data_IF_850507057036
#
_entry.id   IF_850507057036
#
_cell.length_a   1.000
_cell.length_b   1.000
_cell.length_c   1.000
_cell.angle_alpha   90.00
_cell.angle_beta   90.00
_cell.angle_gamma   90.00
#
_symmetry.space_group_name_H-M   'P 1'
#
loop_
_entity.id
_entity.type
_entity.pdbx_description
1 polymer ?
#
# COMPACT_ATOMS: atom_id res chain seq x y z
N UNK A 1 -46.40 24.38 18.22
CA UNK A 1 -47.56 23.96 16.32
C UNK A 1 -46.94 24.38 15.18
N UNK A 2 -45.57 24.33 14.88
CA UNK A 2 -44.95 24.27 13.77
C UNK A 2 -43.55 23.91 13.05
N UNK A 3 -44.11 23.11 12.14
CA UNK A 3 -43.10 22.38 11.70
C UNK A 3 -43.71 22.19 9.94
N UNK A 4 -44.65 22.81 9.16
CA UNK A 4 -44.50 23.00 7.99
C UNK A 4 -43.51 23.23 7.08
N UNK A 5 -42.52 23.19 7.52
CA UNK A 5 -41.06 23.14 6.84
C UNK A 5 -41.12 22.30 5.68
N UNK A 6 -40.70 23.35 4.36
CA UNK A 6 -40.28 22.99 3.23
C UNK A 6 -40.49 21.50 2.77
N UNK A 7 -41.30 21.35 2.14
CA UNK A 7 -41.88 19.99 0.74
C UNK A 7 -41.15 20.05 0.41
N UNK A 8 -40.62 18.68 -0.08
CA UNK A 8 -39.60 18.45 -1.09
C UNK A 8 -40.00 19.02 -2.30
N UNK A 9 -41.38 18.45 -2.61
CA UNK A 9 -42.01 19.36 -3.99
C UNK A 9 -41.97 20.38 -4.13
N UNK A 10 -41.52 21.66 -3.54
CA UNK A 10 -41.86 22.81 -3.57
C UNK A 10 -39.99 22.81 -4.44
N UNK A 11 -39.35 22.37 -3.55
CA UNK A 11 -37.84 22.69 -3.76
C UNK A 11 -37.66 21.46 -5.17
N UNK A 12 -38.59 20.62 -5.88
CA UNK A 12 -38.57 19.94 -7.18
C UNK A 12 -39.02 20.74 -8.54
N UNK A 13 -40.08 21.61 -7.74
CA UNK A 13 -41.09 22.47 -8.81
C UNK A 13 -39.86 23.56 -9.04
N UNK A 14 -38.98 23.79 -8.22
CA UNK A 14 -37.74 25.25 -8.23
C UNK A 14 -36.99 24.09 -9.06
N UNK A 15 -36.71 23.13 -9.00
CA UNK A 15 -35.43 22.77 -9.80
C UNK A 15 -35.92 22.32 -11.13
N UNK A 16 -37.16 21.97 -11.55
CA UNK A 16 -37.35 21.62 -13.10
C UNK A 16 -37.56 22.99 -13.85
N UNK A 17 -36.71 23.77 -13.55
CA UNK A 17 -36.61 24.56 -14.51
C UNK A 17 -36.47 24.57 -16.02
N UNK A 18 -37.46 24.07 -16.78
CA UNK A 18 -37.84 23.61 -17.96
C UNK A 18 -37.06 25.50 -18.71
N UNK A 19 -36.13 26.02 -19.01
CA UNK A 19 -35.34 26.98 -19.86
C UNK A 19 -35.83 26.30 -21.05
N UNK A 20 -36.96 27.96 -21.51
CA UNK A 20 -37.46 28.05 -23.05
C UNK A 20 -35.56 28.17 -23.15
N UNK A 21 -35.78 26.87 -24.81
CA UNK A 21 -34.43 26.90 -25.47
C UNK A 21 -34.65 28.28 -26.54
N UNK A 22 -33.93 29.31 -26.36
CA UNK A 22 -33.91 30.11 -27.16
C UNK A 22 -32.79 29.34 -28.56
N UNK A 23 -33.54 29.17 -29.56
CA UNK A 23 -32.57 28.20 -30.82
C UNK A 23 -31.67 29.49 -31.36
N UNK A 24 -31.00 30.71 -30.79
CA UNK A 24 -30.59 31.67 -31.39
C UNK A 24 -29.25 32.67 -30.70
N UNK A 25 -29.41 31.30 -29.01
CA UNK A 25 -27.81 31.52 -28.20
C UNK A 25 -27.14 30.70 -28.70
N UNK A 26 -25.75 30.89 -28.72
CA UNK A 26 -24.50 29.97 -28.54
C UNK A 26 -24.56 28.62 -27.81
N UNK A 27 -24.85 27.76 -28.36
CA UNK A 27 -24.74 26.61 -27.89
C UNK A 27 -24.27 26.52 -26.63
N UNK A 28 -24.71 26.24 -25.49
CA UNK A 28 -23.62 25.44 -24.27
C UNK A 28 -22.78 24.71 -24.22
N UNK A 29 -21.54 25.05 -24.16
CA UNK A 29 -20.80 23.46 -24.45
C UNK A 29 -20.94 22.57 -23.38
N UNK A 30 -20.99 21.44 -23.61
CA UNK A 30 -21.49 20.37 -22.60
C UNK A 30 -20.99 20.60 -21.54
N UNK A 31 -21.43 20.38 -20.18
CA UNK A 31 -20.35 20.40 -19.22
C UNK A 31 -19.12 19.05 -18.94
N UNK A 32 -18.15 19.79 -18.56
CA UNK A 32 -16.98 18.73 -18.76
C UNK A 32 -17.00 17.73 -17.55
N UNK A 33 -17.42 16.66 -17.81
CA UNK A 33 -17.88 15.64 -16.66
C UNK A 33 -16.20 15.48 -16.36
N UNK A 34 -15.71 15.48 -14.55
CA UNK A 34 -14.41 15.50 -14.18
C UNK A 34 -14.05 14.20 -14.29
N UNK A 35 -12.97 14.27 -14.69
CA UNK A 35 -12.16 13.18 -15.40
C UNK A 35 -11.74 11.65 -14.21
N UNK A 36 -12.53 10.31 -14.58
CA UNK A 36 -12.89 9.56 -13.95
C UNK A 36 -11.32 9.19 -13.37
N UNK A 37 -11.85 9.27 -11.89
CA UNK A 37 -9.83 8.67 -11.47
C UNK A 37 -9.84 7.37 -11.29
N UNK A 38 -8.74 7.64 -11.77
CA UNK A 38 -7.77 6.29 -12.52
C UNK A 38 -8.30 5.08 -11.38
N UNK A 39 -9.24 4.39 -11.52
CA UNK A 39 -9.94 3.13 -10.71
C UNK A 39 -9.07 2.06 -10.38
N UNK A 40 -7.65 1.79 -11.23
CA UNK A 40 -6.93 0.85 -10.86
C UNK A 40 -5.84 1.52 -9.56
N UNK A 41 -5.42 2.98 -9.13
CA UNK A 41 -4.57 3.37 -8.00
C UNK A 41 -5.01 2.44 -6.92
N UNK A 42 -6.26 2.53 -5.82
CA UNK A 42 -6.59 1.98 -5.28
C UNK A 42 -6.47 0.02 -5.33
N UNK A 43 -6.09 -0.41 -6.33
CA UNK A 43 -5.73 -1.77 -6.39
C UNK A 43 -4.08 -2.02 -6.05
N UNK A 44 -3.60 -0.86 -6.88
CA UNK A 44 -2.15 -0.71 -6.64
C UNK A 44 -1.87 -0.69 -5.33
N UNK A 45 -2.34 0.60 -4.65
CA UNK A 45 -2.17 0.74 -3.38
C UNK A 45 -2.48 -0.69 -2.28
N UNK A 46 -3.52 -1.53 -2.71
CA UNK A 46 -3.88 -2.19 -2.01
C UNK A 46 -2.86 -3.43 -2.03
N UNK A 47 -2.04 -3.72 -2.66
CA UNK A 47 -1.08 -4.85 -3.16
C UNK A 47 0.18 -4.31 -2.45
N UNK A 48 0.46 -2.67 -2.80
CA UNK A 48 1.94 -2.24 -1.93
C UNK A 48 1.73 -2.32 -0.58
N UNK A 49 0.87 -2.15 0.18
CA UNK A 49 0.47 -2.27 1.89
C UNK A 49 0.50 -4.31 1.75
N UNK A 50 0.04 -5.42 1.12
CA UNK A 50 -0.08 -6.63 0.84
C UNK A 50 1.63 -6.86 0.87
N UNK A 51 1.96 -5.99 0.09
CA UNK A 51 3.70 -6.37 -0.04
C UNK A 51 4.52 -6.05 1.47
N UNK A 52 4.41 -4.52 1.84
CA UNK A 52 4.66 -4.20 3.43
C UNK A 52 4.55 -4.69 4.69
N UNK A 53 3.61 -5.42 4.79
CA UNK A 53 3.20 -6.14 5.54
C UNK A 53 3.30 -7.49 5.59
N UNK A 54 3.47 -8.60 4.40
CA UNK A 54 4.47 -9.79 3.78
C UNK A 54 5.88 -9.58 4.46
N UNK A 55 6.62 -8.44 4.05
CA UNK A 55 7.93 -8.13 4.45
C UNK A 55 8.07 -8.23 5.73
N UNK A 56 7.55 -7.36 6.59
CA UNK A 56 7.21 -6.89 7.94
C UNK A 56 7.19 -8.47 8.76
N UNK A 57 6.20 -9.04 8.11
CA UNK A 57 6.06 -10.43 8.60
C UNK A 57 7.16 -11.44 8.71
N UNK A 58 7.96 -11.31 7.48
CA UNK A 58 8.89 -12.15 6.69
C UNK A 58 9.94 -11.88 7.99
N UNK A 59 10.35 -10.01 8.23
CA UNK A 59 11.64 -9.93 9.04
C UNK A 59 11.14 -9.95 10.53
N UNK A 60 10.06 -9.92 11.19
CA UNK A 60 9.75 -10.58 12.33
C UNK A 60 9.74 -12.14 12.64
N UNK A 61 9.50 -12.74 11.20
CA UNK A 61 9.98 -14.51 11.35
C UNK A 61 11.68 -14.80 11.38
N UNK A 62 12.34 -14.00 10.58
CA UNK A 62 13.62 -13.98 10.51
C UNK A 62 14.33 -13.28 11.97
N UNK A 63 13.83 -12.14 12.36
CA UNK A 63 13.88 -12.26 13.71
C UNK A 63 13.96 -12.79 14.61
N UNK A 64 12.96 -13.56 14.85
CA UNK A 64 12.89 -14.89 15.91
C UNK A 64 13.50 -16.03 15.62
N UNK A 65 14.04 -16.58 14.18
CA UNK A 65 13.95 -18.01 13.70
C UNK A 65 15.70 -18.20 13.70
N UNK A 66 16.56 -16.92 12.96
CA UNK A 66 17.52 -17.27 12.83
C UNK A 66 18.51 -15.56 12.12
N UNK A 67 18.44 -14.88 13.36
CA UNK A 67 18.25 -13.63 13.54
C UNK A 67 19.45 -13.08 11.94
N UNK A 68 18.61 -11.95 11.25
CA UNK A 68 19.91 -11.47 10.01
C UNK A 68 21.27 -11.67 10.81
N UNK A 69 21.32 -10.55 12.21
CA UNK A 69 22.67 -10.56 13.12
C UNK A 69 23.46 -11.72 13.14
N UNK A 70 22.89 -13.08 13.18
CA UNK A 70 23.72 -14.48 12.94
C UNK A 70 24.45 -14.66 11.98
N UNK A 71 23.68 -14.21 10.73
CA UNK A 71 24.70 -14.30 9.29
C UNK A 71 25.46 -12.81 8.76
N UNK A 72 25.11 -11.82 9.71
CA UNK A 72 26.10 -10.98 9.46
C UNK A 72 27.24 -10.94 10.67
N UNK A 73 27.26 -11.66 11.22
CA UNK A 73 28.59 -12.09 12.17
C UNK A 73 29.66 -12.31 11.33
N UNK A 74 30.48 -12.25 11.13
CA UNK A 74 32.31 -12.46 10.29
C UNK A 74 31.50 -14.39 11.09
N UNK A 75 31.66 -15.27 10.13
CA UNK A 75 32.34 -16.67 10.51
C UNK A 75 33.52 -16.45 10.85
N UNK A 76 33.75 -17.01 12.46
CA UNK A 76 35.17 -16.96 12.74
C UNK A 76 36.18 -18.07 11.80
N UNK A 77 36.92 -17.55 11.56
CA UNK A 77 37.94 -18.86 10.59
C UNK A 77 38.02 -19.77 11.12
N UNK A 78 37.17 -20.82 10.61
CA UNK A 78 37.65 -22.06 11.05
C UNK A 78 39.07 -22.86 10.99
N UNK A 79 38.94 -22.36 12.54
CA UNK A 79 40.58 -23.21 13.04
C UNK A 79 40.46 -24.84 12.59
N UNK A 80 41.40 -25.53 11.73
CA UNK A 80 41.53 -27.04 11.66
C UNK A 80 42.65 -27.12 12.39
N UNK A 81 42.17 -27.54 13.40
CA UNK A 81 43.83 -28.02 13.84
C UNK A 81 44.21 -29.40 13.93
N UNK A 82 45.07 -29.94 13.23
CA UNK A 82 46.13 -30.87 13.04
C UNK A 82 46.84 -31.75 14.68
N UNK A 83 45.55 -32.62 14.92
CA UNK A 83 46.10 -33.65 15.98
C UNK A 83 46.70 -34.36 15.59
N UNK A 84 47.70 -35.33 16.33
CA UNK A 84 48.72 -36.01 16.23
C UNK A 84 47.57 -37.32 16.51
N UNK A 85 48.40 -37.99 16.12
CA UNK A 85 47.53 -39.66 16.34
C UNK A 85 47.24 -39.76 17.85
N UNK A 86 48.30 -39.32 19.06
CA UNK A 86 47.97 -39.13 20.43
C UNK A 86 47.20 -37.93 20.86
N UNK A 87 46.61 -37.14 20.01
CA UNK A 87 45.87 -35.82 20.57
C UNK A 87 46.25 -34.93 21.00
N UNK A 88 47.78 -34.64 20.88
CA UNK A 88 48.46 -33.64 20.58
C UNK A 88 48.61 -32.53 19.51
N UNK A 89 48.65 -31.21 19.43
CA UNK A 89 48.00 -30.37 18.77
C UNK A 89 49.50 -29.50 18.12
N UNK A 90 50.04 -30.34 16.60
CA UNK A 90 51.03 -30.54 15.77
C UNK A 90 50.65 -29.14 14.94
N UNK A 91 49.53 -28.70 14.43
CA UNK A 91 49.44 -27.34 13.95
C UNK A 91 47.94 -26.79 14.24
N UNK A 92 48.01 -25.43 13.86
CA UNK A 92 46.95 -24.71 13.90
C UNK A 92 46.89 -23.46 12.97
N UNK A 93 46.24 -24.02 11.85
CA UNK A 93 46.02 -23.07 10.91
C UNK A 93 44.62 -22.34 10.80
N UNK A 94 44.97 -20.79 10.48
CA UNK A 94 43.36 -19.85 10.51
C UNK A 94 43.14 -19.50 8.87
#
# INVERSE_FOLDING_TARGET
MNEHATSIDDLLARASGVRDVDPSGPTPAPPIAPPSTNRQWPWIRRGAISVVVLLAALFAWLALTAPLSKSLKPIAPPRITLLASDGEPIAQNG
#
